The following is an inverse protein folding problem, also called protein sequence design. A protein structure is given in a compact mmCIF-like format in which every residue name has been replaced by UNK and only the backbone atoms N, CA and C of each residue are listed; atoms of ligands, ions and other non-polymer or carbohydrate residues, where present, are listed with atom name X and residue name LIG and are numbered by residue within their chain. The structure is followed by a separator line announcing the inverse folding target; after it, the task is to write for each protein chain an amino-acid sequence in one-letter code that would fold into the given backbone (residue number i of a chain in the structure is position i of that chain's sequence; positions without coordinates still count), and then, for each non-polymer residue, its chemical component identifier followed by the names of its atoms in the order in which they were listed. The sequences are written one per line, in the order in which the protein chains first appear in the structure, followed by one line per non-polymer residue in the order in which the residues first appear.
data_IF_194717058308
#
_entry.id   IF_194717058308
#
_cell.length_a   1.000
_cell.length_b   1.000
_cell.length_c   1.000
_cell.angle_alpha   90.00
_cell.angle_beta   90.00
_cell.angle_gamma   90.00
#
_symmetry.space_group_name_H-M   'P 1'
#
loop_
_entity.id
_entity.type
_entity.pdbx_description
1 polymer ?
#
# COMPACT_ATOMS: atom_id res chain seq x y z
N UNK A 1 -32.56 52.96 13.94
CA UNK A 1 -31.35 51.96 14.04
C UNK A 1 -31.49 50.98 14.19
N UNK A 2 -31.45 50.07 12.18
CA UNK A 2 -31.71 48.78 12.12
C UNK A 2 -30.69 47.18 13.04
N UNK A 3 -31.72 46.64 13.46
CA UNK A 3 -30.12 45.53 14.15
C UNK A 3 -30.25 44.88 13.49
N UNK A 4 -28.99 44.70 12.97
CA UNK A 4 -28.44 43.68 12.20
C UNK A 4 -28.36 42.51 13.17
N UNK A 5 -28.91 41.51 12.81
CA UNK A 5 -28.93 39.53 12.83
C UNK A 5 -27.80 39.00 12.61
N UNK A 6 -27.06 38.69 13.25
CA UNK A 6 -25.70 38.02 12.94
C UNK A 6 -26.29 36.52 12.91
N UNK A 7 -26.26 35.92 11.40
CA UNK A 7 -26.86 34.48 11.11
C UNK A 7 -25.73 33.65 12.03
N UNK A 8 -26.09 33.28 12.90
CA UNK A 8 -25.11 32.13 13.57
C UNK A 8 -24.85 30.66 13.06
N UNK A 9 -24.10 30.56 12.09
CA UNK A 9 -23.80 29.31 11.70
C UNK A 9 -24.01 28.56 13.00
N UNK A 10 -24.52 27.66 13.30
CA UNK A 10 -24.47 26.20 13.91
C UNK A 10 -23.41 25.38 13.21
N UNK A 11 -22.07 25.27 13.52
CA UNK A 11 -21.46 24.18 13.05
C UNK A 11 -21.62 22.82 13.76
N UNK A 12 -21.57 21.78 13.36
CA UNK A 12 -21.93 20.67 13.82
C UNK A 12 -20.76 20.17 15.31
N UNK A 13 -21.26 19.82 16.08
CA UNK A 13 -21.00 19.92 17.83
C UNK A 13 -19.33 18.76 17.60
N UNK A 14 -18.55 18.92 17.94
CA UNK A 14 -17.29 18.18 17.78
C UNK A 14 -17.43 17.31 18.63
N UNK A 15 -17.54 16.36 17.97
CA UNK A 15 -17.87 14.45 19.19
C UNK A 15 -16.03 14.50 19.74
N UNK A 16 -16.48 14.35 20.78
CA UNK A 16 -15.09 13.37 21.64
C UNK A 16 -14.57 12.41 21.17
N UNK A 17 -13.26 12.42 21.31
CA UNK A 17 -12.77 11.53 20.62
C UNK A 17 -12.68 10.14 21.49
N UNK A 18 -12.90 8.76 20.93
CA UNK A 18 -12.55 7.77 21.51
C UNK A 18 -11.09 6.87 21.79
N UNK A 19 -10.98 6.07 23.07
CA UNK A 19 -9.23 5.66 22.99
C UNK A 19 -9.59 4.40 23.17
N UNK A 20 -9.40 3.74 22.58
CA UNK A 20 -9.23 2.35 22.97
C UNK A 20 -8.17 1.46 24.10
N UNK A 21 -7.08 2.35 23.54
CA UNK A 21 -5.36 1.65 24.13
C UNK A 21 -4.59 1.67 22.96
N UNK A 22 -5.21 1.60 21.62
CA UNK A 22 -4.31 1.50 20.16
C UNK A 22 -3.30 2.74 20.32
N UNK A 23 -1.74 2.26 20.22
CA UNK A 23 -1.06 3.50 20.11
C UNK A 23 -1.14 4.02 18.78
N UNK A 24 -1.17 4.08 18.07
CA UNK A 24 -1.72 4.62 16.65
C UNK A 24 -2.82 5.76 16.63
N UNK A 25 -3.67 5.51 17.67
CA UNK A 25 -4.54 6.66 17.45
C UNK A 25 -4.28 7.71 19.32
N UNK A 26 -3.26 7.13 19.99
CA UNK A 26 -2.94 8.34 21.15
C UNK A 26 -2.49 9.57 20.56
N UNK A 27 -1.67 10.21 19.54
CA UNK A 27 -1.56 11.08 19.84
C UNK A 27 -2.91 12.15 19.02
N UNK A 28 -3.75 11.52 18.12
CA UNK A 28 -4.66 11.95 17.61
C UNK A 28 -5.37 12.10 19.09
N UNK A 29 -6.02 10.99 20.04
CA UNK A 29 -7.04 11.26 21.19
C UNK A 29 -6.74 12.37 22.12
N UNK A 30 -5.00 12.40 22.33
CA UNK A 30 -4.30 13.03 23.80
C UNK A 30 -4.27 14.84 22.64
N UNK A 31 -4.22 15.27 21.65
CA UNK A 31 -3.87 16.29 20.89
C UNK A 31 -5.57 17.24 21.01
N UNK A 32 -6.39 15.86 20.71
CA UNK A 32 -8.02 16.19 20.76
C UNK A 32 -8.67 16.90 21.96
N UNK A 33 -8.43 15.73 22.83
CA UNK A 33 -8.99 16.10 24.52
C UNK A 33 -8.43 16.91 24.89
N UNK A 34 -7.03 17.22 24.53
CA UNK A 34 -6.49 18.15 25.28
C UNK A 34 -6.81 19.45 25.19
N UNK A 35 -6.97 19.97 23.90
CA UNK A 35 -7.72 20.88 23.50
C UNK A 35 -9.19 21.28 23.55
N UNK A 36 -10.05 20.18 23.81
CA UNK A 36 -11.40 20.07 23.76
C UNK A 36 -11.66 20.24 25.56
N UNK A 37 -11.25 19.33 26.47
CA UNK A 37 -11.28 19.26 28.11
C UNK A 37 -10.54 19.58 28.60
N UNK A 38 -9.19 18.75 28.58
CA UNK A 38 -8.14 19.30 29.42
C UNK A 38 -8.00 20.89 29.58
N UNK A 39 -7.74 22.04 28.32
CA UNK A 39 -7.30 23.05 28.86
C UNK A 39 -8.67 24.11 28.82
N UNK A 40 -10.06 23.25 29.02
CA UNK A 40 -11.28 23.85 28.92
C UNK A 40 -10.70 24.41 30.60
N UNK A 41 -12.67 25.71 30.80
CA UNK A 41 -12.64 25.75 32.33
C UNK A 41 -13.39 25.25 33.13
N UNK A 42 -13.47 23.89 32.72
CA UNK A 42 -14.00 22.51 33.38
C UNK A 42 -13.12 22.16 34.38
N UNK A 43 -14.34 21.66 35.74
CA UNK A 43 -13.46 21.20 37.14
C UNK A 43 -12.60 20.05 36.86
N UNK A 44 -11.90 19.55 37.72
CA UNK A 44 -11.14 18.46 37.37
C UNK A 44 -11.94 17.11 37.73
N UNK A 45 -13.04 17.03 38.37
CA UNK A 45 -14.09 16.06 38.34
C UNK A 45 -14.87 15.76 36.93
N UNK A 46 -15.50 17.22 36.14
CA UNK A 46 -15.86 17.23 35.04
C UNK A 46 -14.90 16.75 34.33
N UNK A 47 -13.99 16.79 33.77
CA UNK A 47 -12.88 16.84 32.76
C UNK A 47 -12.51 14.95 33.45
N UNK A 48 -12.52 14.35 34.10
CA UNK A 48 -12.22 13.14 34.59
C UNK A 48 -13.75 12.23 34.19
N UNK A 49 -15.34 12.65 34.27
CA UNK A 49 -16.49 12.33 33.71
C UNK A 49 -15.99 12.32 32.22
N UNK A 50 -15.31 13.34 31.92
CA UNK A 50 -15.29 13.10 30.19
C UNK A 50 -14.15 12.02 29.91
N UNK A 51 -13.18 12.01 30.57
CA UNK A 51 -11.70 10.96 30.25
C UNK A 51 -12.50 9.24 30.34
N UNK A 52 -13.39 9.23 31.55
CA UNK A 52 -13.52 7.93 32.25
C UNK A 52 -14.91 7.39 30.54
N UNK A 53 -15.79 8.42 29.97
CA UNK A 53 -16.05 8.34 28.92
C UNK A 53 -15.56 8.04 27.85
N UNK A 54 -14.54 8.92 27.08
CA UNK A 54 -13.67 8.58 25.86
C UNK A 54 -13.10 7.13 26.32
N UNK A 55 -12.46 7.00 27.55
CA UNK A 55 -11.20 6.07 27.34
C UNK A 55 -12.41 4.50 27.36
N UNK A 56 -12.02 3.22 26.14
CA UNK A 56 -12.65 1.86 25.80
C UNK A 56 -11.48 1.10 26.33
N UNK A 57 -11.70 -0.23 26.56
CA UNK A 57 -10.90 -1.24 26.52
C UNK A 57 -9.74 -1.14 27.33
N UNK A 58 -8.47 -1.53 26.52
CA UNK A 58 -7.18 -1.36 27.99
C UNK A 58 -7.00 0.37 27.54
N UNK A 59 -7.57 0.82 27.34
CA UNK A 59 -7.16 2.50 27.59
C UNK A 59 -8.03 2.61 29.09
N UNK A 60 -9.26 2.15 28.99
CA UNK A 60 -9.96 2.88 30.70
C UNK A 60 -9.86 1.69 31.35
N UNK A 61 -8.91 0.69 31.24
CA UNK A 61 -8.16 -0.07 32.30
C UNK A 61 -7.14 0.35 33.27
N UNK A 62 -6.45 0.78 33.00
CA UNK A 62 -4.99 2.37 33.49
C UNK A 62 -5.96 2.98 34.25
N UNK A 63 -7.27 3.41 33.99
CA UNK A 63 -7.49 4.64 35.50
C UNK A 63 -8.86 3.65 36.02
N UNK A 64 -9.12 2.23 35.97
CA UNK A 64 -10.40 1.63 36.26
C UNK A 64 -10.60 1.85 37.80
N UNK A 65 -9.35 1.52 38.50
CA UNK A 65 -8.99 1.44 40.26
C UNK A 65 -9.31 2.88 40.73
N UNK A 66 -9.70 4.10 39.93
CA UNK A 66 -9.55 5.48 40.22
C UNK A 66 -11.09 5.88 40.27
N UNK A 67 -11.75 5.88 41.87
CA UNK A 67 -12.61 6.26 41.70
C UNK A 67 -12.85 8.17 40.98
N UNK A 68 -14.37 8.77 40.70
CA UNK A 68 -14.00 9.91 39.73
C UNK A 68 -14.20 11.18 40.73
N UNK A 69 -13.14 11.57 41.48
CA UNK A 69 -12.87 12.93 42.24
C UNK A 69 -11.68 13.75 41.40
N UNK A 70 -12.03 15.14 42.30
CA UNK A 70 -10.85 15.79 41.45
C UNK A 70 -9.41 15.62 41.46
N UNK A 71 -8.59 15.17 42.86
CA UNK A 71 -7.44 14.72 43.32
C UNK A 71 -7.54 13.52 42.05
N UNK A 72 -8.16 12.45 42.01
CA UNK A 72 -7.97 11.87 41.00
C UNK A 72 -7.47 11.45 39.08
N UNK A 73 -8.05 13.01 38.49
CA UNK A 73 -7.97 12.90 37.57
C UNK A 73 -6.35 13.17 36.84
N UNK A 74 -5.45 14.52 38.06
CA UNK A 74 -4.35 14.12 37.66
C UNK A 74 -3.54 13.06 37.41
N UNK A 75 -4.00 12.33 38.23
CA UNK A 75 -3.34 10.81 38.60
C UNK A 75 -3.84 9.89 37.22
N UNK A 76 -4.98 9.55 36.80
CA UNK A 76 -5.61 9.21 35.77
C UNK A 76 -4.86 9.64 35.02
N UNK A 77 -4.64 10.97 34.09
CA UNK A 77 -4.26 11.68 32.66
C UNK A 77 -2.56 11.88 32.76
N UNK A 78 -1.85 11.28 34.21
CA UNK A 78 -0.40 11.16 34.16
C UNK A 78 -0.05 9.99 34.00
N UNK A 79 -0.98 9.08 34.24
CA UNK A 79 -0.87 7.48 34.23
C UNK A 79 -1.28 6.84 32.67
N UNK A 80 -2.27 7.61 31.78
CA UNK A 80 -2.65 7.22 30.56
C UNK A 80 -1.22 8.30 29.94
N UNK A 81 -0.81 9.15 30.04
CA UNK A 81 0.71 9.29 30.20
C UNK A 81 1.23 8.86 29.47
N UNK A 82 1.55 8.22 31.11
CA UNK A 82 2.62 7.39 31.19
C UNK A 82 2.66 6.33 30.17
N UNK A 83 1.15 5.55 29.90
CA UNK A 83 1.35 4.37 29.47
C UNK A 83 1.39 4.09 28.01
N UNK A 84 0.92 5.43 27.44
CA UNK A 84 0.54 5.11 26.06
C UNK A 84 1.62 6.28 25.05
N UNK A 85 2.00 7.29 26.07
CA UNK A 85 3.45 8.07 25.42
C UNK A 85 4.45 7.49 25.52
N UNK A 86 4.42 5.96 26.09
CA UNK A 86 5.37 5.13 26.30
C UNK A 86 6.50 5.07 24.92
N UNK A 87 7.00 6.21 24.51
CA UNK A 87 7.59 6.49 23.13
C UNK A 87 8.29 5.74 22.69
N UNK A 88 9.03 5.01 23.15
CA UNK A 88 9.97 3.83 22.83
C UNK A 88 9.81 2.59 22.18
N UNK A 89 8.40 2.31 22.38
CA UNK A 89 7.47 0.78 21.85
C UNK A 89 7.01 1.28 20.45
N UNK A 90 6.31 2.56 20.14
CA UNK A 90 5.89 3.48 19.79
C UNK A 90 6.65 4.04 18.23
N UNK A 91 7.89 4.58 18.73
CA UNK A 91 9.07 5.12 18.17
C UNK A 91 10.23 3.52 17.39
N UNK A 92 10.22 2.47 18.11
CA UNK A 92 10.45 1.13 17.54
C UNK A 92 9.30 0.28 16.50
N UNK A 93 7.91 0.60 16.83
CA UNK A 93 7.38 0.28 15.50
C UNK A 93 7.22 0.69 14.42
N UNK A 94 7.20 2.24 14.25
CA UNK A 94 7.26 2.99 13.20
C UNK A 94 8.58 2.77 12.27
N UNK A 95 9.55 3.05 13.56
CA UNK A 95 10.98 2.50 13.15
C UNK A 95 11.44 1.14 11.72
N UNK A 96 10.36 0.27 12.82
CA UNK A 96 10.24 -0.94 12.22
C UNK A 96 9.68 -1.23 11.07
N UNK A 97 8.69 -0.31 10.73
CA UNK A 97 7.22 -0.66 9.67
C UNK A 97 7.76 -0.13 9.15
N UNK A 98 8.57 0.88 8.71
CA UNK A 98 9.21 2.00 7.73
C UNK A 98 10.49 0.89 7.17
N UNK A 99 11.37 -0.04 8.05
CA UNK A 99 12.29 -0.50 7.22
C UNK A 99 11.84 -1.69 6.96
N UNK A 100 10.35 -2.34 7.17
CA UNK A 100 9.93 -3.32 6.68
C UNK A 100 8.91 -3.22 5.63
N UNK A 101 8.73 -1.73 5.06
CA UNK A 101 7.85 -1.92 3.53
C UNK A 101 8.19 -2.47 2.71
N UNK A 102 7.45 -2.96 2.12
CA UNK A 102 7.35 -4.35 0.62
C UNK A 102 8.01 -4.05 -0.24
N UNK A 103 8.82 -4.96 -0.74
CA UNK A 103 10.00 -4.63 -1.54
C UNK A 103 8.94 -5.00 -2.93
N UNK A 104 8.67 -3.91 -3.83
CA UNK A 104 8.43 -4.00 -5.10
C UNK A 104 8.79 -4.87 -6.45
N UNK A 105 8.12 -5.98 -6.43
CA UNK A 105 9.35 -6.76 -6.95
C UNK A 105 8.97 -6.41 -8.96
N UNK A 106 7.54 -5.89 -9.06
CA UNK A 106 7.17 -5.57 -10.30
C UNK A 106 6.61 -3.87 -10.68
N UNK A 107 6.98 -3.44 -11.69
CA UNK A 107 5.79 -2.02 -11.62
C UNK A 107 4.84 -2.10 -11.65
N UNK A 108 4.40 -1.23 -10.60
CA UNK A 108 3.21 -0.91 -10.18
C UNK A 108 2.72 0.03 -10.06
N UNK A 109 1.69 1.05 -10.46
CA UNK A 109 1.23 2.11 -10.41
C UNK A 109 1.06 2.21 -8.62
N UNK A 110 0.49 1.65 -8.27
CA UNK A 110 -0.55 1.19 -6.74
C UNK A 110 0.69 0.94 -5.94
N UNK A 111 1.24 0.21 -5.74
CA UNK A 111 2.45 -0.21 -5.18
C UNK A 111 3.47 1.04 -4.87
N UNK A 112 3.69 1.50 -5.77
CA UNK A 112 4.60 3.00 -5.81
C UNK A 112 3.62 3.88 -4.84
N UNK A 113 2.96 4.33 -5.27
CA UNK A 113 1.99 5.35 -4.30
C UNK A 113 2.16 4.86 -2.87
N UNK A 114 1.03 3.32 -2.85
CA UNK A 114 1.56 3.16 -1.41
C UNK A 114 2.52 3.00 -0.33
N UNK A 115 3.78 3.05 -1.44
CA UNK A 115 5.45 2.80 -0.57
C UNK A 115 5.38 4.52 -0.07
N UNK A 116 4.92 5.43 -1.08
CA UNK A 116 5.21 6.67 -0.67
C UNK A 116 3.96 6.87 0.60
N UNK A 117 2.88 6.59 0.44
CA UNK A 117 1.88 7.13 1.56
C UNK A 117 2.63 6.35 2.99
N UNK A 118 3.14 5.12 3.18
CA UNK A 118 3.51 4.40 4.09
C UNK A 118 5.04 4.67 4.91
N UNK A 119 5.47 5.38 3.85
CA UNK A 119 7.09 6.26 4.35
C UNK A 119 6.29 7.80 5.25
N UNK A 120 5.39 8.29 4.80
CA UNK A 120 5.21 9.63 5.00
C UNK A 120 4.06 9.73 6.48
N UNK A 121 3.54 8.10 6.26
CA UNK A 121 2.73 8.25 7.55
C UNK A 121 3.92 7.84 8.60
N UNK A 122 4.73 6.80 8.27
CA UNK A 122 5.79 6.26 9.57
C UNK A 122 6.21 7.74 9.82
N UNK A 123 7.00 8.30 8.90
CA UNK A 123 8.20 9.42 9.11
C UNK A 123 6.91 10.58 10.01
N UNK A 124 5.61 10.59 9.60
CA UNK A 124 4.40 12.16 10.61
C UNK A 124 4.44 11.45 12.06
N UNK A 125 4.41 10.18 12.23
CA UNK A 125 4.18 8.97 13.33
C UNK A 125 5.68 9.46 14.46
N UNK A 126 6.84 9.76 13.95
CA UNK A 126 7.78 9.76 14.35
C UNK A 126 8.37 11.46 14.34
N UNK A 127 7.89 12.14 13.75
CA UNK A 127 7.59 13.40 14.01
C UNK A 127 7.13 13.59 15.05
N UNK A 128 5.50 13.23 15.38
CA UNK A 128 5.15 13.93 16.26
C UNK A 128 5.44 12.72 17.89
N UNK A 129 6.42 11.98 17.32
CA UNK A 129 6.94 11.46 18.57
C UNK A 129 8.37 12.18 18.81
N UNK A 130 8.51 13.89 17.84
CA UNK A 130 9.92 14.69 18.21
C UNK A 130 11.33 13.65 18.13
N UNK A 131 11.13 12.57 16.87
CA UNK A 131 12.19 12.02 16.42
C UNK A 131 12.53 13.25 14.65
N UNK A 132 14.03 13.40 14.77
CA UNK A 132 14.66 14.55 13.85
C UNK A 132 14.26 14.12 12.25
N UNK A 133 13.54 13.56 12.03
CA UNK A 133 13.02 12.96 10.23
C UNK A 133 13.50 14.09 9.42
N UNK A 134 13.13 15.39 9.73
CA UNK A 134 13.84 16.12 8.56
C UNK A 134 15.35 16.29 8.06
N UNK A 135 16.15 15.41 9.51
CA UNK A 135 17.68 15.43 8.94
C UNK A 135 17.92 14.05 8.39
N UNK A 136 16.58 13.10 8.32
CA UNK A 136 17.32 11.40 7.98
C UNK A 136 17.12 11.20 6.52
N UNK A 137 16.94 12.44 5.63
CA UNK A 137 16.85 11.49 3.79
C UNK A 137 17.83 11.16 3.35
N UNK A 138 18.69 11.54 4.07
CA UNK A 138 20.13 10.39 3.22
C UNK A 138 20.24 8.70 3.92
N UNK A 139 19.42 8.79 5.19
CA UNK A 139 19.34 7.18 5.09
C UNK A 139 18.15 6.87 4.73
N UNK A 140 16.89 8.05 4.46
CA UNK A 140 15.09 7.35 4.36
C UNK A 140 15.20 6.56 2.61
N UNK A 141 15.78 7.86 2.21
CA UNK A 141 16.08 7.90 0.58
C UNK A 141 16.62 6.56 -0.29
N UNK A 142 17.82 5.87 0.38
CA UNK A 142 18.69 4.98 0.00
C UNK A 142 17.83 3.79 0.65
N UNK A 143 17.17 3.74 1.58
CA UNK A 143 16.23 2.56 2.08
C UNK A 143 15.18 2.29 1.39
N UNK A 144 14.46 2.99 1.21
CA UNK A 144 13.09 3.61 0.25
C UNK A 144 13.44 2.68 -1.35
N UNK A 145 14.73 3.30 -1.67
CA UNK A 145 15.42 2.37 -2.89
C UNK A 145 15.57 1.47 -3.14
N UNK A 146 15.82 0.67 -1.87
CA UNK A 146 15.72 -0.70 -1.74
C UNK A 146 14.62 -1.20 -2.14
N UNK A 147 13.84 -0.66 -1.89
CA UNK A 147 12.22 -1.12 -2.08
C UNK A 147 12.09 -0.85 -3.32
N UNK A 148 11.93 -0.23 -4.19
CA UNK A 148 11.40 -0.14 -5.56
C UNK A 148 11.85 -1.56 -6.25
N UNK A 149 10.98 -1.74 -7.82
CA UNK A 149 11.12 -2.63 -8.58
C UNK A 149 12.67 -2.02 -9.59
N UNK A 150 13.58 -3.09 -10.39
CA UNK A 150 14.58 -2.60 -10.99
C UNK A 150 14.37 -1.44 -12.18
N UNK A 151 12.64 -1.11 -12.64
CA UNK A 151 12.84 0.18 -14.18
C UNK A 151 13.05 1.25 -13.12
N UNK A 152 11.69 1.11 -12.10
CA UNK A 152 12.18 2.70 -11.10
C UNK A 152 12.95 2.76 -10.67
N UNK A 153 13.91 1.99 -10.04
CA UNK A 153 15.00 2.28 -9.45
C UNK A 153 15.95 2.93 -10.62
N UNK A 154 16.21 2.23 -11.43
CA UNK A 154 16.97 3.06 -12.17
C UNK A 154 16.39 4.19 -13.36
N UNK A 155 15.34 4.35 -12.99
CA UNK A 155 14.87 6.50 -13.69
C UNK A 155 15.07 7.03 -12.34
N UNK A 156 15.24 6.57 -11.23
CA UNK A 156 15.26 7.12 -10.27
C UNK A 156 16.42 7.61 -9.97
N UNK A 157 17.94 7.01 -9.70
CA UNK A 157 19.18 7.32 -9.56
C UNK A 157 19.45 7.82 -11.03
N UNK A 158 18.60 7.99 -12.85
CA UNK A 158 19.08 8.66 -13.44
C UNK A 158 18.46 10.25 -13.39
N UNK A 159 17.68 10.54 -12.54
CA UNK A 159 17.20 11.59 -12.13
C UNK A 159 18.25 12.02 -10.96
N UNK A 160 18.22 11.45 -9.90
CA UNK A 160 19.56 11.69 -8.65
C UNK A 160 20.74 11.82 -9.06
N UNK A 161 21.10 11.38 -10.32
CA UNK A 161 22.88 11.69 -10.41
C UNK A 161 23.00 12.80 -10.80
N UNK A 162 21.80 14.28 -11.07
CA UNK A 162 22.14 15.15 -11.31
C UNK A 162 22.14 16.37 -9.93
N UNK A 163 22.07 15.72 -8.51
CA UNK A 163 21.75 16.26 -7.20
C UNK A 163 22.24 16.41 -6.74
N UNK A 164 22.98 17.52 -5.49
CA UNK A 164 23.94 17.09 -4.61
C UNK A 164 23.03 16.49 -3.14
N UNK A 165 22.05 16.89 -3.33
CA UNK A 165 21.38 16.48 -1.90
C UNK A 165 19.97 16.08 -2.13
N UNK A 166 19.98 14.71 -1.43
CA UNK A 166 18.29 14.24 -2.24
C UNK A 166 17.28 14.00 -1.35
N UNK A 167 16.50 15.05 -1.40
CA UNK A 167 15.64 15.22 -0.21
C UNK A 167 14.41 14.25 -0.46
N UNK A 168 13.93 13.60 0.51
CA UNK A 168 12.87 12.57 0.60
C UNK A 168 11.27 13.14 -0.19
N UNK A 169 11.28 14.19 -0.10
CA UNK A 169 10.26 15.19 -0.96
C UNK A 169 10.37 15.14 -2.11
N UNK A 170 11.26 15.21 -2.70
CA UNK A 170 12.05 15.26 -4.09
C UNK A 170 11.81 14.01 -4.62
N UNK A 171 12.01 12.27 -3.80
CA UNK A 171 11.61 11.37 -4.03
C UNK A 171 10.27 11.03 -4.16
N UNK A 172 9.64 11.36 -3.11
CA UNK A 172 8.05 10.95 -3.21
C UNK A 172 7.26 11.73 -4.42
N UNK A 173 7.84 13.10 -4.64
CA UNK A 173 7.37 13.57 -5.82
C UNK A 173 7.72 12.84 -7.27
N UNK A 174 8.80 12.26 -7.09
CA UNK A 174 9.26 11.42 -8.44
C UNK A 174 8.62 9.87 -8.14
N UNK A 175 8.49 9.25 -7.40
CA UNK A 175 7.47 8.40 -7.34
C UNK A 175 5.79 8.36 -7.68
N UNK A 176 5.38 9.56 -6.93
CA UNK A 176 3.89 10.01 -7.78
C UNK A 176 3.52 10.52 -9.17
N UNK A 177 4.85 11.00 -9.77
CA UNK A 177 5.30 11.49 -11.46
C UNK A 177 5.09 9.72 -11.95
N UNK A 178 5.97 8.92 -11.35
CA UNK A 178 6.15 7.76 -11.82
C UNK A 178 5.03 7.13 -11.95
N UNK A 179 4.87 6.70 -10.69
CA UNK A 179 3.25 5.94 -10.64
C UNK A 179 2.20 6.79 -11.53
N UNK A 180 1.77 7.85 -11.54
CA UNK A 180 0.62 8.58 -12.89
C UNK A 180 1.06 7.81 -14.15
N UNK A 181 2.38 8.02 -14.54
CA UNK A 181 3.38 7.54 -15.86
C UNK A 181 3.04 6.31 -16.33
N UNK A 182 2.98 5.51 -15.14
CA UNK A 182 2.79 4.40 -15.55
C UNK A 182 0.97 3.85 -15.25
N UNK A 183 0.31 4.65 -15.02
CA UNK A 183 -1.18 4.54 -14.95
C UNK A 183 -1.75 4.90 -16.28
N UNK A 184 -0.86 5.95 -17.34
CA UNK A 184 -1.28 6.30 -18.36
C UNK A 184 -0.87 5.54 -19.40
N UNK A 185 0.51 5.06 -19.43
CA UNK A 185 0.95 3.77 -20.15
C UNK A 185 0.32 2.67 -20.29
N UNK A 186 0.08 2.30 -19.17
CA UNK A 186 -0.80 0.84 -19.26
C UNK A 186 -2.21 1.15 -19.79
N UNK A 187 -2.56 0.11 -21.01
CA UNK A 187 -3.73 0.13 -21.45
C UNK A 187 -4.94 0.60 -20.69
N UNK A 188 -6.13 1.46 -20.98
CA UNK A 188 -7.24 1.32 -19.63
C UNK A 188 -8.23 0.09 -20.22
N UNK A 189 -7.64 -0.57 -19.96
CA UNK A 189 -8.46 -2.16 -19.95
C UNK A 189 -8.44 -3.24 -18.71
N UNK A 190 -7.36 -3.33 -17.95
CA UNK A 190 -7.13 -4.13 -17.32
C UNK A 190 -7.61 -3.32 -15.42
N UNK A 191 -8.85 -2.94 -15.85
CA UNK A 191 -9.66 -2.90 -14.21
C UNK A 191 -9.68 -4.11 -14.02
N UNK A 192 -8.84 -5.17 -13.00
CA UNK A 192 -9.04 -6.09 -12.49
C UNK A 192 -9.97 -5.75 -11.31
N UNK A 193 -11.39 -6.27 -11.86
CA UNK A 193 -12.43 -6.19 -11.17
C UNK A 193 -12.27 -7.11 -10.09
N UNK A 194 -11.72 -6.81 -8.63
CA UNK A 194 -11.36 -8.12 -8.06
C UNK A 194 -12.72 -9.23 -8.13
N UNK A 195 -12.27 -10.17 -8.44
CA UNK A 195 -13.41 -11.50 -8.57
C UNK A 195 -13.82 -11.39 -7.00
N UNK A 196 -14.95 -10.98 -6.42
CA UNK A 196 -16.03 -11.25 -5.27
C UNK A 196 -15.95 -13.01 -5.27
N UNK A 197 -14.58 -13.48 -4.50
CA UNK A 197 -14.96 -15.02 -4.30
C UNK A 197 -16.55 -14.93 -4.23
N UNK A 198 -17.02 -15.90 -4.67
CA UNK A 198 -18.71 -16.68 -3.78
C UNK A 198 -18.17 -17.02 -3.22
N UNK A 199 -19.41 -17.25 -1.99
CA UNK A 199 -19.06 -17.69 -0.50
C UNK A 199 -19.19 -19.25 -0.61
N UNK A 200 -17.90 -19.73 0.11
CA UNK A 200 -18.02 -21.23 0.07
C UNK A 200 -18.80 -22.29 0.10
N UNK A 201 -18.30 -23.36 -0.53
CA UNK A 201 -19.37 -24.42 -0.85
C UNK A 201 -18.87 -25.65 -1.21
N UNK A 202 -18.00 -26.60 -0.90
CA UNK A 202 -17.95 -28.41 -1.14
C UNK A 202 -16.67 -28.39 -1.81
N UNK A 203 -16.00 -28.91 -0.76
CA UNK A 203 -14.97 -29.85 -1.22
C UNK A 203 -14.82 -30.30 -2.65
N UNK A 204 -13.62 -30.76 -2.93
CA UNK A 204 -12.84 -31.16 -4.02
C UNK A 204 -11.57 -31.39 -4.01
N UNK A 205 -10.95 -32.16 -3.37
CA UNK A 205 -8.71 -32.90 -2.80
C UNK A 205 -8.41 -32.40 -4.47
N UNK A 206 -7.93 -31.28 -4.45
CA UNK A 206 -6.57 -31.45 -5.65
C UNK A 206 -4.78 -31.22 -4.31
N UNK A 207 -3.87 -31.46 -4.76
CA UNK A 207 -2.82 -31.27 -4.04
C UNK A 207 -2.41 -29.62 -5.12
N UNK A 208 -1.75 -29.10 -4.30
CA UNK A 208 -1.40 -27.59 -4.83
C UNK A 208 -0.34 -28.20 -6.16
N UNK A 209 0.02 -27.50 -7.17
CA UNK A 209 1.30 -27.95 -7.89
C UNK A 209 1.70 -26.47 -8.41
N UNK A 210 3.56 -25.95 -8.22
CA UNK A 210 3.97 -25.01 -7.94
C UNK A 210 3.51 -24.46 -9.21
N UNK A 211 3.03 -23.40 -9.58
CA UNK A 211 2.96 -22.39 -10.86
C UNK A 211 3.94 -21.58 -11.44
N UNK A 212 4.77 -22.26 -12.31
CA UNK A 212 5.62 -21.21 -12.63
C UNK A 212 4.79 -19.91 -13.80
N UNK A 213 5.37 -19.27 -14.04
CA UNK A 213 4.65 -17.75 -14.53
C UNK A 213 5.03 -18.19 -15.88
N UNK A 214 3.53 -17.84 -16.24
CA UNK A 214 3.41 -17.99 -17.92
C UNK A 214 3.20 -16.30 -18.48
N UNK A 215 3.77 -16.27 -19.22
CA UNK A 215 3.39 -14.17 -20.14
C UNK A 215 2.46 -14.44 -21.07
N UNK A 216 1.21 -14.23 -20.48
CA UNK A 216 0.35 -14.12 -21.69
C UNK A 216 0.46 -13.13 -22.88
N UNK A 217 0.53 -13.49 -24.12
CA UNK A 217 0.24 -12.61 -25.29
C UNK A 217 -0.80 -12.30 -25.03
N UNK A 218 -1.36 -11.07 -26.00
CA UNK A 218 -2.59 -10.82 -26.65
C UNK A 218 -3.28 -11.99 -27.24
N UNK A 219 -4.84 -11.96 -27.73
CA UNK A 219 -4.83 -12.66 -28.91
C UNK A 219 -4.67 -12.15 -30.19
N UNK A 220 -3.74 -12.00 -30.55
CA UNK A 220 -3.09 -11.87 -32.10
C UNK A 220 -3.36 -12.37 -33.10
N UNK A 221 -3.05 -11.69 -33.81
CA UNK A 221 -3.11 -12.45 -35.44
C UNK A 221 -2.43 -13.42 -35.53
N UNK A 222 -2.85 -14.31 -36.49
CA UNK A 222 -1.08 -15.37 -36.77
C UNK A 222 -0.51 -14.82 -37.23
N UNK A 223 0.95 -15.42 -36.59
CA UNK A 223 2.33 -15.32 -36.82
C UNK A 223 2.55 -15.54 -38.37
N UNK A 224 1.97 -16.57 -38.72
CA UNK A 224 2.22 -16.51 -40.71
C UNK A 224 1.58 -15.93 -41.08
N UNK A 225 0.24 -15.38 -41.06
CA UNK A 225 -0.66 -14.86 -42.44
C UNK A 225 -1.38 -13.50 -41.53
N UNK A 226 -1.07 -13.38 -40.81
CA UNK A 226 -1.95 -12.00 -40.07
C UNK A 226 -3.34 -11.91 -39.88
N UNK A 227 -3.81 -13.10 -39.93
CA UNK A 227 -4.77 -13.18 -39.94
C UNK A 227 -5.73 -14.23 -38.48
N UNK A 228 -7.01 -14.13 -38.08
CA UNK A 228 -7.77 -14.09 -36.65
C UNK A 228 -7.78 -15.10 -36.62
N UNK A 229 -6.38 -16.21 -36.27
CA UNK A 229 -6.96 -17.46 -35.99
C UNK A 229 -5.66 -18.01 -35.24
N UNK A 230 -5.59 -19.24 -34.49
CA UNK A 230 -4.10 -19.82 -33.82
C UNK A 230 -3.35 -20.68 -34.90
N UNK A 231 -2.11 -20.38 -34.87
CA UNK A 231 -1.25 -20.99 -35.38
C UNK A 231 -1.40 -22.25 -36.25
N UNK A 232 -1.98 -23.15 -35.59
CA UNK A 232 -1.93 -24.66 -35.79
C UNK A 232 -3.25 -24.90 -36.86
N UNK A 233 -3.78 -24.03 -36.48
CA UNK A 233 -5.21 -23.78 -37.78
C UNK A 233 -5.05 -22.75 -39.10
N UNK A 234 -3.39 -22.19 -39.00
CA UNK A 234 -2.85 -21.62 -40.53
C UNK A 234 -2.75 -22.33 -41.33
N UNK A 235 -3.31 -22.34 -43.02
CA UNK A 235 -3.04 -23.32 -43.88
C UNK A 235 -1.36 -22.70 -44.46
N UNK A 236 -1.54 -21.13 -44.76
CA UNK A 236 -0.27 -20.81 -45.17
C UNK A 236 1.30 -21.57 -44.16
N UNK A 237 0.56 -21.61 -42.72
CA UNK A 237 2.08 -22.48 -41.92
C UNK A 237 2.39 -23.81 -42.12
N UNK A 238 1.08 -24.47 -42.20
CA UNK A 238 1.36 -25.80 -43.12
C UNK A 238 1.88 -26.27 -43.84
N UNK A 239 1.67 -25.19 -45.15
CA UNK A 239 2.61 -25.40 -46.34
C UNK A 239 4.14 -24.85 -46.36
N UNK A 240 4.49 -24.39 -45.23
CA UNK A 240 5.73 -23.97 -45.49
C UNK A 240 6.73 -24.80 -44.79
N UNK A 241 8.05 -25.05 -45.31
CA UNK A 241 9.02 -25.69 -45.21
C UNK A 241 9.09 -26.21 -43.56
N UNK A 242 9.89 -27.12 -43.01
CA UNK A 242 9.98 -27.44 -41.73
C UNK A 242 10.95 -25.82 -41.10
N UNK A 243 12.17 -25.52 -41.62
CA UNK A 243 13.12 -25.13 -41.21
C UNK A 243 12.54 -23.23 -41.47
N UNK A 244 11.43 -22.94 -42.15
CA UNK A 244 10.52 -21.68 -41.93
C UNK A 244 9.66 -21.68 -40.68
N UNK A 245 8.91 -23.26 -40.89
CA UNK A 245 8.07 -23.38 -39.58
C UNK A 245 8.94 -23.08 -38.35
N UNK A 246 9.91 -23.31 -38.13
CA UNK A 246 10.76 -23.27 -36.67
C UNK A 246 11.28 -21.97 -36.47
N UNK A 247 11.52 -20.76 -37.47
CA UNK A 247 12.13 -20.23 -37.40
C UNK A 247 10.56 -18.83 -36.98
N UNK A 248 9.38 -19.10 -37.13
CA UNK A 248 8.05 -18.38 -37.21
C UNK A 248 7.64 -19.08 -35.67
N UNK A 249 7.86 -20.24 -35.36
CA UNK A 249 7.68 -20.62 -33.51
C UNK A 249 8.56 -20.03 -32.97
N UNK A 250 9.93 -19.86 -33.14
CA UNK A 250 10.62 -19.21 -32.49
C UNK A 250 10.62 -17.72 -32.10
N UNK A 251 10.16 -17.07 -33.30
CA UNK A 251 9.88 -15.62 -33.44
C UNK A 251 8.53 -15.40 -32.83
N UNK A 252 7.02 -15.85 -32.82
CA UNK A 252 6.06 -16.14 -32.38
C UNK A 252 6.20 -16.34 -31.04
N UNK A 253 7.29 -16.89 -29.98
CA UNK A 253 7.39 -17.16 -29.03
C UNK A 253 6.09 -18.59 -28.58
N UNK A 254 5.77 -19.02 -29.90
CA UNK A 254 4.78 -20.22 -29.21
C UNK A 254 5.65 -21.39 -29.28
N UNK A 255 5.02 -22.94 -28.23
CA UNK A 255 5.22 -23.65 -27.99
C UNK A 255 5.74 -24.55 -29.29
N UNK A 256 6.67 -24.81 -29.04
CA UNK A 256 7.17 -25.80 -30.76
C UNK A 256 6.96 -27.40 -30.30
N UNK A 257 5.74 -27.23 -29.66
CA UNK A 257 4.79 -28.97 -29.73
C UNK A 257 3.37 -28.71 -30.04
N UNK A 258 2.56 -27.86 -29.32
CA UNK A 258 1.73 -28.10 -29.98
C UNK A 258 1.33 -26.34 -30.18
N UNK A 259 2.39 -25.30 -30.68
CA UNK A 259 2.26 -23.72 -31.57
C UNK A 259 0.85 -23.02 -30.43
N UNK A 260 0.55 -23.40 -29.36
CA UNK A 260 0.33 -22.36 -28.73
C UNK A 260 1.36 -20.75 -27.71
N UNK A 261 0.81 -19.97 -27.73
CA UNK A 261 1.30 -18.91 -26.91
C UNK A 261 1.10 -19.31 -25.27
N UNK A 262 2.40 -18.87 -24.17
CA UNK A 262 2.00 -18.94 -22.85
C UNK A 262 3.71 -19.91 -22.34
N UNK A 263 3.40 -21.13 -23.22
CA UNK A 263 4.64 -22.35 -22.47
C UNK A 263 5.63 -22.70 -23.36
N UNK A 264 6.30 -23.32 -23.08
CA UNK A 264 7.37 -24.25 -23.80
C UNK A 264 7.39 -25.47 -23.49
N UNK A 265 7.90 -26.42 -24.66
CA UNK A 265 7.64 -27.56 -24.83
C UNK A 265 7.73 -28.73 -23.01
N UNK A 266 9.19 -27.96 -22.56
CA UNK A 266 9.02 -28.78 -21.25
C UNK A 266 7.51 -28.56 -20.21
N UNK A 267 6.68 -27.69 -20.43
CA UNK A 267 5.28 -27.32 -19.89
C UNK A 267 4.45 -27.27 -20.54
N UNK A 268 4.56 -28.49 -21.72
CA UNK A 268 3.51 -28.53 -23.08
C UNK A 268 2.96 -29.72 -22.17
N UNK A 269 1.36 -30.08 -22.42
CA UNK A 269 0.47 -31.38 -21.90
C UNK A 269 0.37 -31.56 -22.76
N UNK A 270 0.61 -31.29 -24.45
CA UNK A 270 -0.06 -31.51 -25.52
C UNK A 270 1.15 -33.39 -25.70
N UNK A 271 0.78 -34.42 -25.62
CA UNK A 271 1.13 -35.86 -26.36
C UNK A 271 1.28 -35.61 -27.45
N UNK A 272 0.94 -34.64 -28.48
CA UNK A 272 1.52 -35.22 -30.00
C UNK A 272 1.82 -33.83 -30.24
N UNK A 273 3.07 -34.05 -31.44
CA UNK A 273 3.79 -32.53 -31.84
C UNK A 273 3.06 -31.91 -33.16
N UNK A 274 2.66 -30.86 -32.85
CA UNK A 274 1.66 -29.94 -34.41
C UNK A 274 2.60 -29.45 -35.15
N UNK A 275 4.12 -29.42 -35.07
CA UNK A 275 5.08 -29.14 -35.98
C UNK A 275 5.31 -30.31 -36.73
N UNK A 276 4.99 -30.49 -37.74
CA UNK A 276 4.97 -31.39 -38.94
C UNK A 276 4.89 -30.79 -39.91
#
# INVERSE_FOLDING_TARGET
MASQSSITVKLPTIQLPTFDGNYSGWIRFWDTFTSLVHESDLSDVQKFHYLNSALKGPAARVIQSLGVSDSNYHIAWVALKSRYENSAALRKHHVTALLDITIIQKQSPIALRELVDDARNHLAALRSLNEPVDSWDSLIVPILCRKLDGASLREWEKKATSSDRVAFNNFATFLEERSLYLENITPQGQITVARVNPPVGFAGNRRPFHSTTHVTSSPGNCPACGSVHPLFKCDKFKSLPIEEKTRVVQTSQTCFNCLQPGHRVKACTRNHCDLQ
#
